data_IF_877676272761
#
_entry.id   IF_877676272761
#
_cell.length_a   1.000
_cell.length_b   1.000
_cell.length_c   1.000
_cell.angle_alpha   90.00
_cell.angle_beta   90.00
_cell.angle_gamma   90.00
#
_symmetry.space_group_name_H-M   'P 1'
#
loop_
_entity.id
_entity.type
_entity.pdbx_description
1 polymer ?
#
# COMPACT_ATOMS: atom_id res chain seq x y z
N UNK A 1 21.87 -0.43 -16.97
CA UNK A 1 21.04 -0.19 -15.71
C UNK A 1 20.20 0.68 -15.74
N UNK A 2 19.01 0.69 -14.57
CA UNK A 2 17.92 1.72 -14.46
C UNK A 2 19.06 2.79 -13.49
N UNK A 3 18.92 4.22 -14.12
CA UNK A 3 19.57 5.15 -13.27
C UNK A 3 18.78 6.04 -12.58
N UNK A 4 17.69 5.93 -12.42
CA UNK A 4 16.09 6.68 -12.03
C UNK A 4 15.99 6.79 -10.61
N UNK A 5 15.79 7.49 -9.79
CA UNK A 5 15.06 7.51 -8.19
C UNK A 5 13.76 6.65 -8.06
N UNK A 6 13.82 5.80 -7.54
CA UNK A 6 13.01 4.94 -7.15
C UNK A 6 11.92 5.51 -5.55
N UNK A 7 10.57 5.67 -5.75
CA UNK A 7 9.93 6.51 -4.16
C UNK A 7 9.49 4.75 -3.89
N UNK A 8 9.16 5.13 -2.54
CA UNK A 8 7.76 4.40 -1.97
C UNK A 8 7.79 4.89 -0.28
N UNK A 9 7.23 4.69 0.57
CA UNK A 9 7.38 4.86 1.66
C UNK A 9 8.44 4.57 2.66
N UNK A 10 8.87 5.26 3.68
CA UNK A 10 9.55 4.55 4.92
C UNK A 10 9.78 3.59 5.24
N UNK A 11 11.00 2.32 4.94
CA UNK A 11 10.98 1.06 4.71
C UNK A 11 11.34 0.42 6.00
N UNK A 12 11.63 1.46 7.06
CA UNK A 12 11.32 1.11 8.74
C UNK A 12 9.83 1.56 9.03
N UNK A 13 9.44 2.35 8.68
CA UNK A 13 8.19 2.94 9.54
C UNK A 13 6.82 2.68 8.74
N UNK A 14 7.04 3.10 7.56
CA UNK A 14 5.47 3.15 6.45
C UNK A 14 5.28 1.97 6.12
N UNK A 15 3.75 1.34 5.98
CA UNK A 15 3.76 -0.11 5.55
C UNK A 15 4.24 -0.62 4.35
N UNK A 16 4.03 0.48 3.04
CA UNK A 16 4.00 0.48 1.93
C UNK A 16 5.36 -0.24 1.35
N UNK A 17 6.48 0.51 2.45
CA UNK A 17 7.85 0.52 2.50
C UNK A 17 8.64 -0.29 3.09
N UNK A 18 7.99 -0.98 3.98
CA UNK A 18 8.28 -2.52 4.16
C UNK A 18 7.95 -3.32 3.79
N UNK A 19 6.73 -3.40 3.35
CA UNK A 19 6.47 -3.94 2.09
C UNK A 19 7.46 -4.38 0.52
N UNK A 20 7.71 -3.28 0.09
CA UNK A 20 8.26 -3.07 -1.22
C UNK A 20 10.23 -3.66 -0.30
N UNK A 21 10.50 -3.38 0.75
CA UNK A 21 11.75 -3.85 1.34
C UNK A 21 11.73 -5.40 1.24
N UNK A 22 10.51 -6.10 1.55
CA UNK A 22 10.09 -7.84 1.61
C UNK A 22 10.40 -7.88 0.57
N UNK A 23 9.02 -7.38 -0.63
CA UNK A 23 9.56 -7.96 -2.17
C UNK A 23 10.38 -7.84 -2.69
N UNK A 24 11.36 -6.83 -2.53
CA UNK A 24 12.71 -6.76 -3.10
C UNK A 24 13.65 -7.38 -2.47
N UNK A 25 13.76 -8.14 -0.97
CA UNK A 25 14.43 -8.66 -0.22
C UNK A 25 14.34 -9.96 -0.95
N UNK A 26 13.07 -10.59 -1.20
CA UNK A 26 13.03 -11.83 -1.72
C UNK A 26 13.20 -12.03 -2.86
N UNK A 27 13.20 -11.21 -3.64
CA UNK A 27 13.61 -11.18 -5.67
C UNK A 27 15.09 -10.86 -5.48
N UNK A 28 15.74 -11.23 -4.49
CA UNK A 28 17.26 -10.80 -4.29
C UNK A 28 17.87 -8.97 -4.51
N UNK A 29 16.93 -8.50 -5.12
CA UNK A 29 17.57 -7.02 -5.55
C UNK A 29 17.34 -5.70 -4.71
N UNK A 30 17.59 -5.94 -3.30
CA UNK A 30 16.99 -5.15 -2.04
C UNK A 30 18.65 -3.75 -2.46
N UNK A 31 19.85 -4.87 -1.93
CA UNK A 31 20.85 -4.39 -1.97
C UNK A 31 21.55 -3.13 -3.34
N UNK A 32 20.38 -3.52 -4.39
CA UNK A 32 20.40 -2.86 -5.84
C UNK A 32 19.74 -2.01 -6.06
N UNK A 33 18.70 -1.83 -4.88
CA UNK A 33 17.43 -0.94 -4.98
C UNK A 33 17.73 0.37 -3.73
N UNK A 34 17.88 -0.32 -2.89
CA UNK A 34 18.55 0.39 -1.86
C UNK A 34 18.76 1.77 -1.60
N UNK A 35 20.06 2.13 -2.72
CA UNK A 35 20.76 3.11 -2.64
C UNK A 35 19.98 4.17 -3.64
N UNK A 36 19.19 3.83 -4.25
CA UNK A 36 18.14 4.62 -5.06
C UNK A 36 16.79 5.07 -4.62
N UNK A 37 16.83 4.42 -3.64
CA UNK A 37 15.30 4.60 -3.00
C UNK A 37 15.11 6.18 -2.42
N UNK A 38 13.81 6.94 -2.50
CA UNK A 38 13.81 7.91 -2.34
C UNK A 38 12.19 7.72 -1.00
N UNK A 39 12.63 7.58 0.22
CA UNK A 39 11.54 7.40 0.96
C UNK A 39 10.70 8.67 1.73
N UNK A 40 9.21 8.42 1.23
CA UNK A 40 8.32 9.69 2.11
C UNK A 40 7.41 8.65 3.04
N UNK A 41 7.02 9.76 3.36
CA UNK A 41 6.45 9.52 4.63
C UNK A 41 5.06 8.74 4.77
N UNK A 42 4.47 8.95 3.34
CA UNK A 42 3.41 7.90 3.15
C UNK A 42 3.41 7.44 1.96
N UNK A 43 2.61 6.86 1.48
CA UNK A 43 2.16 6.22 0.32
C UNK A 43 1.83 6.96 -0.84
N UNK A 44 1.00 8.08 -0.44
CA UNK A 44 0.58 9.01 -1.37
C UNK A 44 1.34 9.76 -1.98
N UNK A 45 2.79 10.24 -0.88
CA UNK A 45 3.73 10.92 -1.39
C UNK A 45 4.43 10.86 -2.14
N UNK A 46 4.67 9.35 -2.24
CA UNK A 46 5.64 8.75 -3.04
C UNK A 46 4.98 8.81 -4.19
N UNK A 47 3.51 8.69 -4.71
CA UNK A 47 2.70 8.28 -5.55
C UNK A 47 3.01 10.18 -6.58
N UNK A 48 2.58 11.20 -5.76
CA UNK A 48 2.88 12.02 -6.54
C UNK A 48 3.99 12.69 -6.86
N UNK A 49 5.17 12.27 -6.29
CA UNK A 49 6.74 12.49 -6.87
C UNK A 49 6.34 11.58 -8.41
N UNK A 50 6.08 10.17 -8.15
CA UNK A 50 5.56 9.97 -9.74
C UNK A 50 5.16 10.58 -10.46
N UNK A 51 4.07 11.25 -10.11
CA UNK A 51 3.33 11.79 -10.90
C UNK A 51 3.25 13.10 -11.68
N UNK A 52 4.41 13.48 -10.66
CA UNK A 52 4.84 14.81 -11.03
C UNK A 52 6.30 14.47 -12.03
N UNK A 53 6.84 13.04 -12.21
CA UNK A 53 7.82 13.25 -12.83
C UNK A 53 9.60 12.92 -12.06
N UNK A 54 9.37 13.51 -10.37
CA UNK A 54 10.68 13.59 -9.22
C UNK A 54 10.98 11.97 -9.23
N UNK A 55 10.18 11.09 -9.73
CA UNK A 55 10.64 9.88 -9.19
C UNK A 55 10.89 9.10 -10.76
N UNK A 56 11.13 8.41 -10.96
CA UNK A 56 11.10 7.45 -12.47
C UNK A 56 10.56 5.99 -12.44
N UNK A 57 10.01 5.62 -11.05
CA UNK A 57 9.22 4.47 -10.78
C UNK A 57 8.55 4.87 -9.10
N UNK A 58 7.33 4.20 -8.72
CA UNK A 58 7.37 4.43 -7.42
C UNK A 58 6.54 2.42 -7.13
N UNK A 59 6.86 2.65 -5.70
CA UNK A 59 5.94 1.36 -5.06
C UNK A 59 4.91 2.10 -4.58
N UNK A 60 3.64 1.56 -4.58
CA UNK A 60 3.05 2.19 -3.81
C UNK A 60 1.98 0.79 -3.92
N UNK A 61 0.29 1.31 -3.24
CA UNK A 61 -0.88 0.35 -3.42
C UNK A 61 -1.54 0.24 -5.09
N UNK A 62 -1.88 -0.97 -5.40
CA UNK A 62 -2.74 -0.98 -6.42
C UNK A 62 -4.54 0.26 -6.24
N UNK A 63 -4.44 0.29 -5.28
CA UNK A 63 -5.40 1.31 -5.17
C UNK A 63 -5.47 2.48 -5.54
N UNK A 64 -4.09 2.74 -4.70
CA UNK A 64 -3.36 4.08 -5.09
C UNK A 64 -3.14 4.40 -6.50
N UNK A 65 -2.82 3.51 -6.82
CA UNK A 65 -2.42 3.67 -8.84
C UNK A 65 -4.00 4.11 -9.22
N UNK A 66 -4.47 3.12 -8.94
CA UNK A 66 -5.89 3.02 -9.65
C UNK A 66 -6.97 4.48 -9.92
N UNK A 67 -6.56 5.50 -8.67
CA UNK A 67 -7.53 6.54 -8.82
C UNK A 67 -6.24 7.87 -8.95
N UNK A 68 -5.09 7.53 -9.91
CA UNK A 68 -4.32 8.55 -10.18
C UNK A 68 -4.27 8.40 -12.12
N UNK A 69 -4.60 9.45 -12.78
CA UNK A 69 -4.54 9.31 -13.98
C UNK A 69 -3.40 9.91 -14.91
N UNK A 70 -2.21 10.06 -13.62
CA UNK A 70 -0.61 10.85 -14.21
C UNK A 70 0.21 9.34 -13.95
N UNK A 71 -0.39 8.44 -13.35
CA UNK A 71 1.09 7.18 -13.37
C UNK A 71 0.18 6.28 -14.07
N UNK A 72 1.07 5.04 -14.18
CA UNK A 72 0.77 3.64 -15.24
C UNK A 72 1.12 2.85 -14.28
N UNK A 73 0.40 1.58 -14.40
CA UNK A 73 1.61 0.02 -13.22
C UNK A 73 2.29 -0.55 -14.28
N UNK A 74 3.82 -0.10 -13.83
CA UNK A 74 4.70 -1.19 -14.81
C UNK A 74 4.84 -2.23 -14.53
N UNK A 75 4.19 -2.90 -13.81
CA UNK A 75 4.60 -4.43 -12.90
C UNK A 75 4.05 -4.55 -11.15
N UNK A 76 3.67 -5.56 -11.20
CA UNK A 76 2.86 -6.24 -9.92
C UNK A 76 3.79 -6.88 -9.15
N UNK A 77 4.69 -6.95 -7.84
CA UNK A 77 4.82 -7.85 -7.33
C UNK A 77 4.06 -9.65 -6.89
N UNK A 78 4.58 -10.17 -6.89
CA UNK A 78 4.54 -11.55 -7.00
C UNK A 78 4.37 -11.68 -5.02
N UNK A 79 2.60 -12.17 -4.70
CA UNK A 79 2.47 -12.05 -3.43
C UNK A 79 2.99 -12.86 -2.42
N UNK A 80 3.66 -14.14 -3.19
CA UNK A 80 4.88 -14.85 -2.40
C UNK A 80 5.96 -13.87 -2.11
N UNK A 81 6.08 -12.71 -2.35
CA UNK A 81 7.87 -11.71 -1.74
C UNK A 81 7.21 -10.82 -0.96
N UNK A 82 6.33 -10.27 -0.19
CA UNK A 82 5.67 -9.83 1.05
C UNK A 82 4.91 -10.31 1.80
N UNK A 83 4.75 -10.20 2.75
CA UNK A 83 3.62 -10.54 3.56
C UNK A 83 2.66 -9.85 3.72
N UNK A 84 0.96 -10.86 3.48
CA UNK A 84 -0.06 -9.95 3.19
C UNK A 84 -0.41 -8.80 3.19
N UNK A 85 -0.97 -8.04 2.64
CA UNK A 85 -1.50 -6.74 2.86
C UNK A 85 -3.10 -6.42 3.23
N UNK A 86 -3.09 -6.16 4.80
CA UNK A 86 -4.10 -6.54 5.82
C UNK A 86 -4.04 -5.21 6.25
N UNK A 87 -5.35 -4.80 6.21
CA UNK A 87 -5.87 -3.35 7.15
C UNK A 87 -6.45 -3.80 8.36
N UNK A 88 -6.39 -4.17 8.98
CA UNK A 88 -7.34 -4.42 10.70
C UNK A 88 -7.72 -2.75 10.82
N UNK A 89 -8.88 -3.20 11.38
CA UNK A 89 -9.52 -2.32 11.91
C UNK A 89 -9.57 -2.39 13.74
N UNK A 90 -9.69 -1.79 14.65
CA UNK A 90 -9.63 -1.66 16.22
C UNK A 90 -10.36 -0.38 16.23
N UNK A 91 -11.44 -1.20 17.49
CA UNK A 91 -11.88 0.16 18.48
C UNK A 91 -10.68 0.43 19.26
N UNK A 92 -10.58 1.83 19.45
CA UNK A 92 -9.63 2.11 20.57
C UNK A 92 -10.54 2.77 22.01
N UNK A 93 -11.36 3.31 21.29
CA UNK A 93 -12.72 3.90 23.00
C UNK A 93 -14.40 3.09 22.59
N UNK A 94 -14.69 2.27 23.27
CA UNK A 94 -15.57 2.08 23.05
C UNK A 94 -16.80 2.68 23.31
N UNK A 95 -17.73 3.51 22.44
CA UNK A 95 -18.88 4.20 22.66
C UNK A 95 -19.88 3.39 21.54
N UNK A 96 -21.22 3.95 22.02
CA UNK A 96 -22.29 3.88 21.01
C UNK A 96 -22.45 4.21 19.31
N UNK A 97 -21.29 5.35 19.40
CA UNK A 97 -20.96 5.86 17.89
C UNK A 97 -19.86 5.09 17.15
N UNK A 98 -19.00 4.76 17.95
CA UNK A 98 -17.30 3.80 17.47
C UNK A 98 -18.51 2.41 17.18
N UNK A 99 -19.01 1.97 18.17
CA UNK A 99 -19.51 0.75 17.97
C UNK A 99 -19.95 0.51 16.77
N UNK A 100 -21.51 1.46 16.65
CA UNK A 100 -22.18 1.34 15.25
C UNK A 100 -21.29 1.51 14.09
N UNK A 101 -20.28 2.22 14.11
CA UNK A 101 -19.39 2.70 12.61
C UNK A 101 -18.47 1.79 12.39
N UNK A 102 -17.78 0.80 13.67
CA UNK A 102 -17.30 -0.57 13.60
C UNK A 102 -18.17 -1.30 12.75
N UNK A 103 -19.08 -1.67 13.18
CA UNK A 103 -20.54 -2.57 12.57
C UNK A 103 -20.43 -1.78 10.85
N UNK A 104 -20.37 -1.29 11.19
CA UNK A 104 -21.11 -0.25 9.43
C UNK A 104 -19.80 -0.32 8.90
N UNK A 105 -19.10 -0.70 9.13
CA UNK A 105 -17.35 -1.22 8.13
C UNK A 105 -17.64 -2.51 8.00
N UNK A 106 -18.20 -3.45 9.12
CA UNK A 106 -18.62 -4.63 8.48
C UNK A 106 -19.70 -5.40 7.44
N UNK A 107 -20.59 -4.18 7.30
CA UNK A 107 -21.82 -4.17 6.62
C UNK A 107 -21.14 -4.84 4.84
N UNK A 108 -22.15 -5.63 4.27
CA UNK A 108 -22.50 -5.56 2.88
C UNK A 108 -22.34 -3.85 2.07
N UNK A 109 -23.07 -3.15 2.91
CA UNK A 109 -22.76 -1.46 1.71
C UNK A 109 -21.45 -1.24 2.08
N UNK A 110 -20.44 -1.08 3.26
CA UNK A 110 -18.90 -0.86 3.29
C UNK A 110 -18.26 -2.09 2.20
N UNK A 111 -18.48 -3.42 2.51
CA UNK A 111 -17.48 -3.70 1.77
C UNK A 111 -17.76 -3.64 0.48
N UNK A 112 -19.28 -3.07 -0.58
CA UNK A 112 -18.90 -2.81 -1.73
C UNK A 112 -18.60 -1.87 -2.17
N UNK A 113 -18.25 -1.10 -1.08
CA UNK A 113 -17.48 0.57 -1.04
C UNK A 113 -15.95 -0.12 -1.32
N UNK A 114 -15.09 -0.75 -0.20
CA UNK A 114 -13.94 -1.17 -0.20
C UNK A 114 -14.01 -2.04 -2.08
N UNK A 115 -14.84 -2.56 -2.68
CA UNK A 115 -14.70 -3.85 -3.69
C UNK A 115 -14.32 -2.67 -4.94
N UNK A 116 -15.24 -1.48 -5.13
CA UNK A 116 -15.61 -0.31 -5.74
C UNK A 116 -13.96 0.01 -5.89
N UNK A 117 -13.26 0.57 -4.66
CA UNK A 117 -12.15 1.20 -5.28
C UNK A 117 -10.51 0.13 -4.84
N UNK A 118 -11.16 -1.30 -5.38
CA UNK A 118 -10.24 -2.18 -5.18
C UNK A 118 -9.64 -3.14 -4.28
N UNK A 119 -9.91 -3.01 -2.91
CA UNK A 119 -9.76 -3.74 -1.97
C UNK A 119 -10.78 -4.83 -1.93
N UNK A 120 -9.79 -5.90 -1.78
CA UNK A 120 -10.02 -7.15 -1.23
C UNK A 120 -10.80 -7.64 -0.14
N UNK A 121 -11.92 -8.39 0.21
CA UNK A 121 -12.84 -7.88 1.80
C UNK A 121 -12.50 -9.39 2.30
N UNK A 122 -11.99 -9.23 3.11
CA UNK A 122 -11.51 -10.76 4.18
C UNK A 122 -12.74 -11.06 4.76
N UNK A 123 -13.20 -12.64 4.81
CA UNK A 123 -13.98 -13.29 5.92
C UNK A 123 -13.41 -12.52 7.15
N UNK A 124 -14.60 -12.56 8.56
CA UNK A 124 -14.09 -12.33 9.44
C UNK A 124 -13.26 -13.13 9.95
N UNK A 125 -12.52 -12.93 10.68
CA UNK A 125 -11.33 -14.24 11.33
C UNK A 125 -12.55 -14.74 12.26
N UNK A 126 -12.15 -15.89 12.51
CA UNK A 126 -12.65 -16.97 13.38
C UNK A 126 -12.68 -16.69 14.18
N UNK A 127 -13.10 -16.36 15.50
CA UNK A 127 -12.83 -16.07 16.90
C UNK A 127 -11.64 -16.99 17.64
#
# INVERSE_FOLDING_TARGET
MFKGKICTGDTKSVPVGKYAKQAFTNLGWWNRIEPKLVETEDVRAALNFVARGECQVGIVYATDAAISKDVKVAGVFPENTHSPIIYPVGLIKKNPNSIKFYQFLQSNQAKAVFKKYGFSVLAPAKP
#
